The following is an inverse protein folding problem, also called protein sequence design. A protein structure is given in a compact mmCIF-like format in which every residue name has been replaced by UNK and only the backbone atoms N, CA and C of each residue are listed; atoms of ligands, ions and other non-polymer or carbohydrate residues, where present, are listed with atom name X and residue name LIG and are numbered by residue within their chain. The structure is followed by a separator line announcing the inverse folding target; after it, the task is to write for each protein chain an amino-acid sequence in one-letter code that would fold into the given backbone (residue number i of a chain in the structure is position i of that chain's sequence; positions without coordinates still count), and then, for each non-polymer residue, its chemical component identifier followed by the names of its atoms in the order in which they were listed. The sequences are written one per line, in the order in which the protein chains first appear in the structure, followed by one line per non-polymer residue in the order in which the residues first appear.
data_IF_591422658165
#
_entry.id   IF_591422658165
#
_cell.length_a   1.000
_cell.length_b   1.000
_cell.length_c   1.000
_cell.angle_alpha   90.00
_cell.angle_beta   90.00
_cell.angle_gamma   90.00
#
_symmetry.space_group_name_H-M   'P 1'
#
loop_
_entity.id
_entity.type
_entity.pdbx_description
1 polymer ?
#
# COMPACT_ATOMS: atom_id res chain seq x y z
N UNK A 1 -14.44 -15.16 8.71
CA UNK A 1 -13.62 -13.59 9.86
C UNK A 1 -12.27 -13.59 9.43
N UNK A 2 -11.14 -12.78 8.63
CA UNK A 2 -9.96 -12.87 8.30
C UNK A 2 -9.39 -12.12 9.76
N UNK A 3 -8.40 -12.90 9.98
CA UNK A 3 -7.43 -12.50 11.31
C UNK A 3 -6.40 -11.78 10.63
N UNK A 4 -5.98 -10.58 11.19
CA UNK A 4 -4.77 -9.57 10.45
C UNK A 4 -4.13 -9.00 11.83
N UNK A 5 -3.26 -9.73 11.70
CA UNK A 5 -2.14 -9.04 12.78
C UNK A 5 -1.39 -8.04 12.12
N UNK A 6 -0.88 -6.58 12.73
CA UNK A 6 0.09 -5.96 12.49
C UNK A 6 1.11 -5.52 13.15
N UNK A 7 2.29 -4.84 13.34
CA UNK A 7 2.61 -4.54 14.30
C UNK A 7 3.99 -3.36 13.49
N UNK A 8 3.79 -1.72 13.65
CA UNK A 8 4.52 -1.21 13.38
C UNK A 8 5.48 -0.34 14.33
N UNK A 9 6.12 0.49 13.63
CA UNK A 9 7.13 1.59 14.24
C UNK A 9 7.81 2.38 13.57
N UNK A 10 7.45 3.69 14.04
CA UNK A 10 7.39 4.91 13.22
C UNK A 10 8.93 5.57 14.08
N UNK A 11 10.20 6.04 12.85
CA UNK A 11 11.22 6.44 12.82
C UNK A 11 11.33 8.07 12.57
N UNK A 12 12.58 8.57 12.30
CA UNK A 12 12.83 9.96 12.11
C UNK A 12 11.68 11.01 11.65
N UNK A 13 11.21 11.32 13.21
CA UNK A 13 9.66 12.43 13.42
C UNK A 13 8.85 11.81 12.33
N UNK A 14 8.40 10.69 12.16
CA UNK A 14 7.12 9.88 11.39
C UNK A 14 7.59 9.50 10.03
N UNK A 15 8.65 10.14 9.41
CA UNK A 15 9.07 10.21 8.01
C UNK A 15 9.33 8.96 7.82
N UNK A 16 9.36 7.69 8.54
CA UNK A 16 9.84 6.69 7.97
C UNK A 16 9.03 5.59 8.99
N UNK A 17 7.99 4.89 8.80
CA UNK A 17 7.12 3.45 8.68
C UNK A 17 7.76 2.24 8.59
N UNK A 18 8.03 1.53 9.49
CA UNK A 18 8.42 0.25 9.07
C UNK A 18 6.93 -0.84 9.70
N UNK A 19 6.18 -1.63 8.93
CA UNK A 19 5.43 -2.04 9.73
C UNK A 19 5.97 -4.03 9.21
N UNK A 20 5.50 -4.62 9.95
CA UNK A 20 5.28 -6.24 9.83
C UNK A 20 3.64 -6.55 9.87
N UNK A 21 3.20 -7.50 9.14
CA UNK A 21 2.26 -7.79 9.46
C UNK A 21 1.91 -9.12 9.15
N UNK A 22 0.79 -9.77 9.32
CA UNK A 22 0.12 -10.99 8.93
C UNK A 22 -1.05 -10.97 8.77
N UNK A 23 -1.70 -12.00 6.85
CA UNK A 23 -3.18 -12.40 7.22
C UNK A 23 -3.21 -13.51 7.43
N UNK A 24 -4.48 -14.16 7.77
CA UNK A 24 -5.25 -15.65 8.01
C UNK A 24 -4.07 -16.13 8.51
N UNK A 25 -3.12 -15.49 9.45
CA UNK A 25 -2.19 -16.44 10.48
C UNK A 25 -2.36 -17.78 10.93
N UNK A 26 -3.98 -17.89 11.16
CA UNK A 26 -4.77 -19.22 11.85
C UNK A 26 -5.45 -19.94 10.69
N UNK A 27 -5.28 -19.90 9.61
CA UNK A 27 -6.23 -20.46 8.60
C UNK A 27 -7.18 -20.39 8.84
N UNK A 28 -7.93 -19.67 9.26
CA UNK A 28 -9.28 -19.29 9.60
C UNK A 28 -10.44 -19.01 8.55
N UNK A 29 -9.71 -18.54 7.72
CA UNK A 29 -10.50 -18.61 5.77
C UNK A 29 -10.31 -19.96 5.59
N UNK A 30 -11.89 -19.96 5.46
CA UNK A 30 -12.46 -21.05 4.93
C UNK A 30 -12.37 -20.36 3.05
N UNK A 31 -11.97 -21.25 2.11
CA UNK A 31 -12.00 -20.62 1.13
C UNK A 31 -13.84 -20.29 0.30
N UNK A 32 -13.70 -19.15 -0.53
CA UNK A 32 -14.68 -18.32 -1.20
C UNK A 32 -14.95 -19.59 -2.53
N UNK A 33 -16.52 -20.22 -1.18
CA UNK A 33 -17.42 -20.94 -2.50
C UNK A 33 -18.28 -19.90 -3.16
N UNK A 34 -18.38 -20.02 -3.76
CA UNK A 34 -18.57 -19.25 -5.32
C UNK A 34 -19.77 -20.66 -5.62
N UNK A 35 -21.42 -20.33 -5.40
CA UNK A 35 -22.45 -21.14 -5.58
C UNK A 35 -22.88 -20.61 -6.71
N UNK A 36 -22.68 -20.50 -7.81
CA UNK A 36 -23.59 -20.22 -8.81
C UNK A 36 -24.97 -21.05 -8.91
N UNK A 37 -26.02 -20.72 -9.05
CA UNK A 37 -27.26 -21.24 -9.01
C UNK A 37 -27.98 -20.81 -10.41
N UNK A 38 -27.68 -21.90 -11.76
CA UNK A 38 -28.77 -21.28 -12.90
C UNK A 38 -29.36 -22.23 -13.06
N UNK A 39 -30.76 -21.77 -13.53
CA UNK A 39 -32.00 -22.43 -13.20
C UNK A 39 -31.87 -23.61 -13.12
N UNK A 40 -31.47 -24.76 -13.55
CA UNK A 40 -31.06 -26.19 -13.76
C UNK A 40 -29.68 -26.93 -13.42
N UNK A 41 -28.61 -26.28 -13.41
CA UNK A 41 -27.74 -25.96 -12.57
C UNK A 41 -26.90 -25.71 -10.96
N UNK A 42 -26.34 -26.28 -10.66
CA UNK A 42 -25.56 -26.01 -9.41
C UNK A 42 -24.12 -26.18 -9.96
N UNK A 43 -23.34 -24.21 -9.99
CA UNK A 43 -21.95 -25.42 -10.39
C UNK A 43 -21.54 -24.91 -8.91
N UNK A 44 -20.56 -25.62 -8.33
CA UNK A 44 -19.47 -25.34 -7.05
C UNK A 44 -18.19 -24.96 -7.99
N UNK A 45 -17.35 -23.84 -7.53
CA UNK A 45 -16.49 -23.70 -7.69
C UNK A 45 -15.47 -22.90 -6.27
N UNK A 46 -14.39 -24.17 -6.28
CA UNK A 46 -13.40 -24.00 -4.89
C UNK A 46 -12.37 -23.37 -5.68
N UNK A 47 -11.90 -21.90 -5.00
CA UNK A 47 -11.37 -21.65 -4.90
C UNK A 47 -9.60 -21.57 -3.87
N UNK A 48 -8.49 -22.45 -4.31
CA UNK A 48 -7.74 -22.54 -3.29
C UNK A 48 -6.74 -21.33 -3.25
N UNK A 49 -7.16 -20.16 -3.42
CA UNK A 49 -6.14 -19.17 -3.45
C UNK A 49 -5.82 -19.11 -1.83
N UNK A 50 -4.63 -18.69 -1.57
CA UNK A 50 -3.87 -19.19 -0.06
C UNK A 50 -3.91 -17.85 0.22
N UNK A 51 -5.07 -17.63 1.23
CA UNK A 51 -5.12 -16.19 2.60
C UNK A 51 -4.03 -15.79 3.29
N UNK A 52 -3.50 -16.87 3.35
CA UNK A 52 -2.36 -16.76 4.18
C UNK A 52 -1.13 -15.87 4.18
N UNK A 53 -0.60 -14.95 4.29
CA UNK A 53 0.61 -14.27 3.69
C UNK A 53 1.05 -13.68 4.80
N UNK A 54 2.44 -13.40 5.35
CA UNK A 54 3.34 -12.52 5.61
C UNK A 54 4.13 -11.26 4.53
N UNK A 55 3.94 -10.04 5.13
CA UNK A 55 4.31 -9.19 4.89
C UNK A 55 5.09 -8.02 5.61
N UNK A 56 6.20 -7.52 4.98
CA UNK A 56 6.97 -6.44 5.47
C UNK A 56 7.08 -5.51 4.55
N UNK A 57 6.99 -4.41 5.16
CA UNK A 57 6.70 -2.83 4.83
C UNK A 57 7.25 -1.67 5.09
N UNK A 58 7.86 -0.96 4.07
CA UNK A 58 8.97 0.32 4.67
C UNK A 58 8.39 1.09 3.80
N UNK A 59 7.92 2.44 4.57
CA UNK A 59 7.23 3.71 4.27
C UNK A 59 7.81 4.97 4.47
N UNK A 60 8.32 5.82 3.14
CA UNK A 60 9.39 7.18 3.66
C UNK A 60 8.30 7.86 2.79
N UNK A 61 8.08 8.53 4.20
CA UNK A 61 7.42 10.43 3.66
C UNK A 61 8.38 11.48 3.51
N UNK A 62 8.40 11.51 2.13
CA UNK A 62 9.11 12.69 1.58
C UNK A 62 8.83 14.56 1.91
N UNK A 63 9.23 15.24 2.73
CA UNK A 63 8.69 16.29 2.69
C UNK A 63 8.13 17.14 1.65
N UNK A 64 7.78 18.52 1.55
CA UNK A 64 7.25 19.14 0.89
C UNK A 64 9.03 19.77 0.19
N UNK A 65 9.41 19.51 -1.21
CA UNK A 65 10.23 19.84 -1.73
C UNK A 65 10.02 21.31 -1.88
N UNK A 66 10.76 21.75 -1.29
CA UNK A 66 11.30 23.28 -1.93
C UNK A 66 11.10 23.24 -3.33
N UNK A 67 10.13 23.70 -3.91
CA UNK A 67 9.77 24.14 -4.97
C UNK A 67 10.63 25.27 -5.17
N UNK A 68 12.13 25.23 -6.12
CA UNK A 68 12.73 26.61 -6.40
C UNK A 68 12.01 26.42 -7.57
N UNK A 69 11.13 27.46 -7.28
CA UNK A 69 10.42 28.57 -8.31
C UNK A 69 11.36 30.04 -7.66
N UNK A 70 12.56 30.31 -8.22
CA UNK A 70 13.32 31.17 -8.69
C UNK A 70 13.82 30.82 -10.03
N UNK A 71 12.92 30.44 -10.98
CA UNK A 71 13.18 30.63 -12.19
C UNK A 71 12.71 32.04 -12.49
N UNK A 72 13.21 33.17 -11.64
CA UNK A 72 13.62 34.46 -12.27
C UNK A 72 14.68 34.30 -13.44
N UNK A 73 14.10 34.77 -14.34
CA UNK A 73 14.87 33.99 -15.72
C UNK A 73 16.71 34.41 -15.70
N UNK A 74 17.51 34.21 -15.49
CA UNK A 74 18.80 34.79 -16.19
C UNK A 74 18.81 35.91 -17.05
N UNK A 75 18.06 36.32 -17.91
CA UNK A 75 17.67 36.95 -18.94
C UNK A 75 17.38 38.51 -18.17
N UNK A 76 16.89 38.43 -16.97
CA UNK A 76 16.81 39.65 -16.47
C UNK A 76 17.99 40.00 -15.20
N UNK A 77 18.38 39.70 -15.13
CA UNK A 77 19.83 39.81 -14.48
C UNK A 77 20.71 40.93 -14.84
N UNK A 78 21.01 40.49 -16.68
CA UNK A 78 21.59 40.35 -17.36
C UNK A 78 21.28 41.90 -17.93
N UNK A 79 20.21 42.19 -18.19
CA UNK A 79 19.32 43.07 -18.61
C UNK A 79 19.21 44.37 -17.66
N UNK A 80 19.57 44.33 -16.13
CA UNK A 80 20.02 45.51 -15.67
C UNK A 80 21.57 45.76 -15.24
N UNK A 81 22.03 45.19 -16.22
CA UNK A 81 23.84 45.07 -16.19
C UNK A 81 24.24 46.20 -17.53
N UNK A 82 23.53 46.60 -18.37
CA UNK A 82 23.79 47.30 -19.65
C UNK A 82 22.96 48.78 -19.72
#
# INVERSE_FOLDING_TARGET
MIVILELGQSFLNNRLRFTVGGMDLFKTYDSNTWVNRLSNSITYMNTDADSRYVYVTLQFKFGKMKSVQSSGSIITEEKERL
#
